data_IF_940085475252
#
_entry.id   IF_940085475252
#
_cell.length_a   1.000
_cell.length_b   1.000
_cell.length_c   1.000
_cell.angle_alpha   90.00
_cell.angle_beta   90.00
_cell.angle_gamma   90.00
#
_symmetry.space_group_name_H-M   'P 1'
#
loop_
_entity.id
_entity.type
_entity.pdbx_description
1 polymer ?
#
# COMPACT_ATOMS: atom_id res chain seq x y z
N UNK A 1 -6.71 -23.76 -2.96
CA UNK A 1 -8.08 -23.10 -4.15
C UNK A 1 -7.28 -21.64 -4.27
N UNK A 2 -7.76 -21.18 -5.71
CA UNK A 2 -7.28 -19.98 -6.07
C UNK A 2 -7.88 -19.35 -5.80
N UNK A 3 -9.26 -19.02 -5.08
CA UNK A 3 -10.47 -18.02 -4.72
C UNK A 3 -9.94 -17.40 -3.39
N UNK A 4 -9.26 -18.26 -2.33
CA UNK A 4 -8.49 -17.72 -1.41
C UNK A 4 -7.84 -16.95 -1.30
N UNK A 5 -6.75 -17.18 -2.24
CA UNK A 5 -5.72 -16.43 -2.62
C UNK A 5 -6.32 -15.04 -3.51
N UNK A 6 -7.29 -15.39 -4.19
CA UNK A 6 -7.95 -13.52 -4.92
C UNK A 6 -8.63 -13.00 -3.49
N UNK A 7 -9.16 -13.17 -2.82
CA UNK A 7 -9.59 -12.40 -2.01
C UNK A 7 -8.68 -12.08 -0.93
N UNK A 8 -7.88 -12.62 -0.58
CA UNK A 8 -6.90 -11.98 0.31
C UNK A 8 -5.67 -10.90 -0.51
N UNK A 9 -5.86 -11.29 -1.97
CA UNK A 9 -5.13 -10.21 -2.35
C UNK A 9 -6.16 -9.09 -3.41
N UNK A 10 -6.94 -9.04 -3.16
CA UNK A 10 -8.14 -7.96 -3.05
C UNK A 10 -7.73 -6.85 -2.12
N UNK A 11 -7.75 -7.20 -0.84
CA UNK A 11 -7.57 -6.83 0.46
C UNK A 11 -6.35 -6.59 0.53
N UNK A 12 -5.67 -6.93 -0.03
CA UNK A 12 -3.90 -6.18 0.42
C UNK A 12 -4.19 -5.12 -0.82
N UNK A 13 -4.73 -5.42 -1.86
CA UNK A 13 -4.89 -4.37 -3.28
C UNK A 13 -5.73 -3.00 -2.44
N UNK A 14 -6.46 -3.44 -1.68
CA UNK A 14 -7.59 -2.15 -0.61
C UNK A 14 -6.75 -1.23 0.22
N UNK A 15 -5.70 -2.23 1.18
CA UNK A 15 -5.07 -1.72 1.85
C UNK A 15 -4.00 -1.25 1.34
N UNK A 16 -3.13 -1.70 0.10
CA UNK A 16 -2.18 -0.64 -0.40
C UNK A 16 -2.85 0.78 -0.81
N UNK A 17 -4.38 0.61 -1.58
CA UNK A 17 -4.88 1.94 -1.96
C UNK A 17 -5.17 3.01 -0.61
N UNK A 18 -5.38 2.56 0.58
CA UNK A 18 -6.03 2.72 1.68
C UNK A 18 -4.43 3.90 2.03
N UNK A 19 -3.28 3.25 2.65
CA UNK A 19 -2.02 3.58 2.44
C UNK A 19 -1.65 4.60 1.75
N UNK A 20 -2.14 5.09 0.33
CA UNK A 20 -1.43 5.66 -0.92
C UNK A 20 -2.31 7.21 -0.19
N UNK A 21 -3.77 6.65 0.31
CA UNK A 21 -4.90 7.94 0.28
C UNK A 21 -4.28 8.26 1.27
N UNK A 22 -4.31 7.75 2.56
CA UNK A 22 -3.51 8.13 3.88
C UNK A 22 -1.94 9.05 3.64
N UNK A 23 -1.40 9.20 3.24
CA UNK A 23 -0.41 9.27 2.22
C UNK A 23 -0.47 10.81 1.51
N UNK A 24 -1.50 10.53 0.70
CA UNK A 24 -1.37 11.71 0.11
C UNK A 24 -2.47 12.64 1.13
N UNK A 25 -3.35 12.66 1.74
CA UNK A 25 -4.14 13.44 3.43
C UNK A 25 -2.92 14.18 3.90
N UNK A 26 -1.72 12.87 4.52
CA UNK A 26 -1.21 13.99 5.04
C UNK A 26 -0.54 14.97 4.68
N UNK A 27 0.16 14.53 3.19
CA UNK A 27 0.92 15.68 2.85
C UNK A 27 0.01 17.04 2.55
N UNK A 28 -1.30 16.36 2.18
CA UNK A 28 -2.02 17.99 2.31
C UNK A 28 -2.23 18.65 3.23
N UNK A 29 -2.10 17.82 4.42
CA UNK A 29 -2.49 18.87 5.92
C UNK A 29 -1.36 19.76 6.18
N UNK A 30 -0.18 18.42 5.73
CA UNK A 30 1.72 19.06 5.94
C UNK A 30 1.18 20.59 4.79
N UNK A 31 1.12 20.43 3.94
CA UNK A 31 0.88 21.74 2.73
C UNK A 31 -0.12 22.77 3.62
N UNK A 32 -1.32 22.46 3.73
CA UNK A 32 -2.25 23.14 4.45
C UNK A 32 -1.69 23.80 5.93
N UNK A 33 -1.25 23.33 6.25
CA UNK A 33 -0.54 23.80 8.61
C UNK A 33 0.67 25.00 7.27
N UNK A 34 1.83 24.73 6.32
CA UNK A 34 2.37 25.79 5.63
C UNK A 34 3.73 25.20 5.83
N UNK A 35 3.37 23.77 6.42
CA UNK A 35 4.61 23.04 6.29
C UNK A 35 5.19 22.96 4.79
N UNK A 36 6.82 22.82 4.47
CA UNK A 36 7.85 22.54 3.29
C UNK A 36 8.08 21.31 3.08
N UNK A 37 8.20 20.38 4.34
CA UNK A 37 8.71 19.58 4.58
C UNK A 37 8.23 17.94 4.46
N UNK A 38 8.16 17.19 4.12
CA UNK A 38 7.87 15.82 4.16
C UNK A 38 7.03 15.36 5.44
N UNK A 39 5.87 15.46 5.37
CA UNK A 39 5.71 14.39 6.57
C UNK A 39 6.82 13.11 7.24
N UNK A 40 6.44 13.09 8.88
CA UNK A 40 7.90 12.28 9.11
C UNK A 40 7.12 10.52 9.16
N UNK A 41 6.03 10.51 8.79
CA UNK A 41 5.39 9.33 8.48
C UNK A 41 5.21 9.13 6.80
N UNK A 42 5.73 9.74 6.03
CA UNK A 42 5.54 9.47 4.55
C UNK A 42 6.38 8.33 3.98
N UNK A 43 7.72 7.92 5.01
CA UNK A 43 8.76 6.72 4.58
C UNK A 43 8.24 6.22 5.01
N UNK A 44 7.51 6.01 6.12
CA UNK A 44 7.21 4.72 6.67
C UNK A 44 5.59 4.03 5.88
N UNK A 45 4.66 4.92 5.32
CA UNK A 45 3.82 5.13 4.97
C UNK A 45 4.15 4.63 3.64
N UNK A 46 5.27 4.74 2.39
CA UNK A 46 5.87 3.75 1.27
C UNK A 46 5.99 2.57 1.30
N UNK A 47 7.01 2.77 2.48
CA UNK A 47 7.25 1.50 2.45
C UNK A 47 6.42 0.05 2.65
N UNK A 48 5.69 0.60 3.63
CA UNK A 48 4.34 -0.05 4.24
C UNK A 48 3.45 -0.94 2.65
N UNK A 49 3.22 0.59 1.83
CA UNK A 49 2.48 0.16 0.82
C UNK A 49 3.13 -0.25 0.13
N UNK A 50 4.47 -0.39 -0.50
CA UNK A 50 5.46 -1.01 -1.02
C UNK A 50 5.32 -2.96 -0.72
N UNK A 51 5.50 -2.97 0.21
CA UNK A 51 5.44 -4.60 0.94
C UNK A 51 4.01 -4.94 0.63
N UNK A 52 3.59 -4.33 1.02
CA UNK A 52 1.85 -4.53 0.69
C UNK A 52 1.38 -5.01 -0.70
N UNK A 53 1.99 -4.11 -1.39
CA UNK A 53 1.56 -4.35 -2.98
C UNK A 53 2.80 -5.53 -2.94
N UNK A 54 4.17 -5.77 -2.73
CA UNK A 54 4.39 -7.02 -3.19
C UNK A 54 4.00 -8.46 -2.62
N UNK A 55 3.50 -8.29 -1.04
CA UNK A 55 2.67 -9.62 -1.13
C UNK A 55 1.52 -9.90 -1.87
N UNK A 56 0.53 -8.73 -2.32
CA UNK A 56 -0.24 -9.45 -3.31
C UNK A 56 0.07 -9.89 -4.86
N UNK A 57 1.94 -9.26 -4.72
CA UNK A 57 2.14 -9.85 -6.05
C UNK A 57 2.61 -11.17 -5.81
N UNK A 58 2.70 -11.61 -5.01
CA UNK A 58 3.00 -13.16 -4.48
C UNK A 58 2.21 -14.02 -4.79
N UNK A 59 0.87 -13.45 -4.19
CA UNK A 59 -0.39 -14.35 -4.21
C UNK A 59 -1.14 -14.36 -5.71
N UNK A 60 -0.60 -13.25 -6.63
CA UNK A 60 -0.77 -13.45 -7.86
C UNK A 60 -0.02 -14.56 -9.08
N UNK A 61 1.22 -15.11 -8.00
CA UNK A 61 2.29 -15.27 -9.19
C UNK A 61 1.40 -16.83 -9.50
N UNK A 62 1.35 -17.62 -10.54
CA UNK A 62 1.01 -18.37 -10.71
C UNK A 62 1.80 -19.71 -10.59
N UNK A 63 0.90 -20.38 -9.88
CA UNK A 63 1.26 -21.52 -9.24
C UNK A 63 1.84 -22.71 -9.88
N UNK A 64 2.71 -22.21 -10.71
CA UNK A 64 3.37 -23.17 -11.60
C UNK A 64 5.03 -23.26 -11.27
N UNK A 65 5.10 -23.30 -10.37
CA UNK A 65 6.18 -23.12 -9.57
C UNK A 65 7.10 -24.72 -9.95
N UNK A 66 7.45 -25.09 -10.94
CA UNK A 66 7.68 -26.15 -11.80
C UNK A 66 9.10 -26.25 -11.65
#
# INVERSE_FOLDING_TARGET
MAGEFQDIKRRLDAIAEELANLAIQRLRDSIDAGGTELPVDERRLSRARRAVEKAASILSEPDDAG
#
